data_IF_769558336322
#
_entry.id   IF_769558336322
#
_cell.length_a   1.000
_cell.length_b   1.000
_cell.length_c   1.000
_cell.angle_alpha   90.00
_cell.angle_beta   90.00
_cell.angle_gamma   90.00
#
_symmetry.space_group_name_H-M   'P 1'
#
loop_
_entity.id
_entity.type
_entity.pdbx_description
1 polymer ?
#
# COMPACT_ATOMS: atom_id res chain seq x y z
N UNK A 1 -7.21 -52.12 -59.66
CA UNK A 1 -7.75 -50.67 -59.03
C UNK A 1 -7.60 -50.58 -57.23
N UNK A 2 -6.98 -49.62 -57.14
CA UNK A 2 -5.75 -49.28 -56.25
C UNK A 2 -5.77 -47.85 -55.70
N UNK A 3 -6.10 -48.12 -53.83
CA UNK A 3 -6.35 -46.94 -53.30
C UNK A 3 -5.72 -47.07 -51.97
N UNK A 4 -4.77 -47.11 -51.50
CA UNK A 4 -4.14 -47.06 -50.32
C UNK A 4 -3.65 -45.23 -50.35
N UNK A 5 -3.66 -44.93 -49.22
CA UNK A 5 -3.58 -43.74 -48.62
C UNK A 5 -2.90 -43.83 -47.39
N UNK A 6 -1.43 -43.28 -47.39
CA UNK A 6 -0.24 -43.14 -46.48
C UNK A 6 -0.20 -41.68 -45.43
N UNK A 7 -0.17 -42.60 -43.93
CA UNK A 7 0.40 -41.36 -43.05
C UNK A 7 1.65 -40.89 -43.88
N UNK A 8 1.49 -39.47 -43.18
CA UNK A 8 2.64 -38.67 -43.46
C UNK A 8 2.76 -37.63 -42.26
N UNK A 9 3.68 -37.79 -41.61
CA UNK A 9 3.99 -36.75 -40.54
C UNK A 9 4.73 -35.96 -41.31
N UNK A 10 4.64 -34.74 -41.16
CA UNK A 10 5.93 -33.42 -41.84
C UNK A 10 5.64 -32.29 -40.00
N UNK A 11 6.88 -32.75 -39.79
CA UNK A 11 8.12 -31.59 -38.97
C UNK A 11 8.40 -30.37 -40.25
N UNK A 12 8.47 -29.10 -39.87
CA UNK A 12 9.15 -28.35 -40.17
C UNK A 12 9.18 -26.67 -39.99
N UNK A 13 9.63 -26.64 -38.73
CA UNK A 13 9.71 -25.46 -38.28
C UNK A 13 10.36 -24.18 -39.24
N UNK A 14 9.16 -23.41 -39.68
CA UNK A 14 10.17 -21.96 -40.01
C UNK A 14 9.52 -20.75 -39.95
N UNK A 15 9.83 -19.90 -39.06
CA UNK A 15 9.43 -18.36 -38.79
C UNK A 15 9.77 -17.93 -39.68
N UNK A 16 8.73 -17.31 -40.25
CA UNK A 16 8.50 -16.31 -41.63
C UNK A 16 9.06 -15.35 -40.83
N UNK A 17 9.97 -14.52 -40.88
CA UNK A 17 10.71 -13.15 -40.74
C UNK A 17 11.12 -12.77 -42.02
N UNK A 18 10.12 -11.65 -42.80
CA UNK A 18 10.95 -11.43 -43.91
C UNK A 18 9.45 -10.27 -44.46
N UNK A 19 9.96 -8.97 -43.81
CA UNK A 19 8.94 -7.87 -45.09
C UNK A 19 9.84 -6.73 -43.59
N UNK A 20 11.54 -6.47 -43.57
CA UNK A 20 11.55 -4.96 -43.54
C UNK A 20 12.80 -4.63 -44.87
N UNK A 21 12.68 -3.63 -45.15
CA UNK A 21 13.80 -2.98 -45.90
C UNK A 21 14.26 -3.07 -47.25
N UNK A 22 13.63 -2.88 -48.56
CA UNK A 22 14.00 -2.14 -49.52
C UNK A 22 13.51 -0.74 -49.60
N UNK A 23 14.63 -0.04 -48.75
CA UNK A 23 14.86 1.36 -49.22
C UNK A 23 16.24 1.73 -48.52
N UNK A 24 17.03 2.49 -48.66
CA UNK A 24 18.19 3.01 -48.26
C UNK A 24 17.96 3.94 -47.12
N UNK A 25 17.32 2.83 -46.30
CA UNK A 25 17.87 3.61 -44.32
C UNK A 25 18.92 3.20 -43.92
N UNK A 26 19.67 4.75 -44.17
CA UNK A 26 21.17 3.68 -43.19
C UNK A 26 21.00 3.13 -41.78
N UNK A 27 21.55 1.88 -42.20
CA UNK A 27 21.42 1.25 -40.65
C UNK A 27 22.29 2.09 -39.59
N UNK A 28 21.21 2.10 -38.30
CA UNK A 28 21.86 2.98 -37.13
C UNK A 28 23.12 2.71 -37.10
N UNK A 29 24.32 3.41 -36.85
CA UNK A 29 25.53 3.10 -36.06
C UNK A 29 24.81 2.39 -34.84
N UNK A 30 25.66 0.88 -34.29
CA UNK A 30 25.51 0.87 -32.77
C UNK A 30 26.29 1.74 -31.92
N UNK A 31 27.11 2.12 -32.38
CA UNK A 31 27.79 3.31 -31.17
C UNK A 31 26.84 4.46 -30.91
N UNK A 32 25.75 4.54 -31.88
CA UNK A 32 24.90 5.55 -31.59
C UNK A 32 23.80 4.90 -31.05
N UNK A 33 23.74 4.12 -30.85
CA UNK A 33 22.31 3.32 -29.98
C UNK A 33 22.99 3.08 -28.62
N UNK A 34 24.14 3.09 -28.62
CA UNK A 34 25.23 2.70 -27.44
C UNK A 34 25.21 4.61 -26.46
N UNK A 35 25.25 5.07 -27.22
CA UNK A 35 25.31 6.87 -26.50
C UNK A 35 23.94 7.44 -26.37
N UNK A 36 23.36 6.94 -27.24
CA UNK A 36 21.80 7.37 -27.17
C UNK A 36 21.16 6.54 -25.77
N UNK A 37 21.39 5.51 -25.20
CA UNK A 37 21.04 4.48 -24.68
C UNK A 37 21.72 5.20 -23.24
N UNK A 38 22.92 5.57 -23.42
CA UNK A 38 23.77 6.13 -21.77
C UNK A 38 22.83 7.55 -21.77
N UNK A 39 22.79 8.26 -22.92
CA UNK A 39 21.99 9.91 -22.55
C UNK A 39 20.54 9.23 -21.70
N UNK A 40 19.76 8.36 -22.55
CA UNK A 40 18.23 8.59 -22.33
C UNK A 40 17.93 7.89 -20.79
N UNK A 41 19.30 6.36 -20.32
CA UNK A 41 19.46 6.62 -18.88
C UNK A 41 20.09 7.27 -17.90
N UNK A 42 20.99 8.02 -18.42
CA UNK A 42 21.30 8.95 -17.42
C UNK A 42 20.50 10.45 -17.97
N UNK A 43 19.46 10.32 -18.25
CA UNK A 43 18.15 11.22 -18.65
C UNK A 43 19.10 13.01 -19.18
N UNK A 44 19.71 13.10 -19.39
CA UNK A 44 20.61 14.19 -19.65
C UNK A 44 19.39 15.27 -20.45
N UNK A 45 18.85 15.17 -21.19
CA UNK A 45 18.04 15.80 -21.92
C UNK A 45 16.97 16.50 -20.69
N UNK A 46 16.75 15.68 -19.44
CA UNK A 46 15.85 16.93 -18.24
C UNK A 46 16.46 17.76 -18.10
N UNK A 47 17.91 17.72 -18.26
CA UNK A 47 18.61 19.29 -17.51
C UNK A 47 18.91 19.99 -18.59
N UNK A 48 19.68 19.14 -19.99
CA UNK A 48 20.17 20.12 -20.99
C UNK A 48 19.16 20.62 -22.18
N UNK A 49 19.40 21.41 -22.20
CA UNK A 49 18.66 21.94 -23.73
C UNK A 49 18.80 21.13 -25.32
N UNK A 50 17.80 20.85 -25.52
CA UNK A 50 17.53 19.93 -26.35
C UNK A 50 17.01 20.06 -28.00
N UNK A 51 17.38 19.82 -29.09
CA UNK A 51 16.17 19.69 -30.15
C UNK A 51 15.03 19.25 -29.86
N UNK A 52 13.99 19.38 -30.21
CA UNK A 52 12.54 18.97 -30.52
C UNK A 52 12.62 17.37 -30.87
N UNK A 53 13.53 16.92 -32.11
CA UNK A 53 13.89 15.82 -31.97
C UNK A 53 14.33 14.98 -31.36
N UNK A 54 15.19 15.37 -30.27
CA UNK A 54 16.01 14.77 -29.75
C UNK A 54 15.48 14.37 -28.45
N UNK A 55 14.67 15.65 -27.90
CA UNK A 55 13.74 15.03 -27.58
C UNK A 55 12.93 14.06 -27.34
N UNK A 56 12.24 13.95 -28.62
CA UNK A 56 11.09 12.99 -29.19
C UNK A 56 11.77 11.53 -29.19
N UNK A 57 12.90 11.69 -29.68
CA UNK A 57 13.60 10.23 -29.18
C UNK A 57 14.60 10.14 -27.92
N UNK A 58 15.01 10.54 -27.39
CA UNK A 58 15.78 10.15 -25.53
C UNK A 58 15.03 9.81 -24.75
N UNK A 59 13.00 10.87 -25.22
CA UNK A 59 12.24 10.74 -24.15
C UNK A 59 12.51 10.85 -22.63
N UNK A 60 12.75 11.95 -22.04
CA UNK A 60 13.09 12.07 -20.86
C UNK A 60 12.16 11.71 -19.96
N UNK A 61 12.70 11.08 -18.84
CA UNK A 61 11.81 10.60 -17.45
C UNK A 61 11.69 11.74 -16.64
N UNK A 62 10.25 12.21 -16.72
CA UNK A 62 9.85 13.40 -15.39
C UNK A 62 10.63 12.87 -14.02
N UNK A 63 10.64 13.54 -13.12
CA UNK A 63 11.25 13.95 -12.14
C UNK A 63 10.17 13.79 -10.87
N UNK A 64 10.13 12.68 -9.73
CA UNK A 64 8.93 12.95 -9.01
C UNK A 64 8.32 14.11 -8.56
N UNK A 65 7.14 14.29 -8.45
CA UNK A 65 6.88 15.72 -7.98
C UNK A 65 6.84 16.11 -6.43
N UNK A 66 7.37 17.37 -6.30
CA UNK A 66 7.33 17.97 -5.14
C UNK A 66 5.81 18.45 -4.16
N UNK A 67 4.82 18.41 -5.22
CA UNK A 67 3.52 18.22 -4.22
C UNK A 67 3.42 17.39 -3.42
N UNK A 68 2.74 18.25 -2.08
CA UNK A 68 2.88 17.46 -1.14
C UNK A 68 3.51 16.58 -0.29
N UNK A 69 5.15 16.64 -0.67
CA UNK A 69 6.27 15.97 -0.74
C UNK A 69 6.34 15.93 1.13
N UNK A 70 5.95 16.73 1.61
CA UNK A 70 6.02 16.88 3.55
C UNK A 70 5.11 15.60 3.90
N UNK A 71 3.61 15.27 2.67
CA UNK A 71 2.93 14.50 3.41
C UNK A 71 3.28 13.05 2.84
N UNK A 72 4.57 13.08 1.91
CA UNK A 72 4.71 11.71 1.83
C UNK A 72 6.08 10.81 2.19
N UNK A 73 7.00 11.75 2.27
CA UNK A 73 8.26 11.48 2.81
C UNK A 73 8.66 12.00 3.98
N UNK A 74 9.64 11.40 5.10
CA UNK A 74 9.89 11.75 6.51
C UNK A 74 11.17 13.10 6.05
N UNK A 75 10.63 13.87 6.80
CA UNK A 75 12.41 15.55 6.56
C UNK A 75 13.28 14.36 6.70
N UNK A 76 13.88 13.43 7.93
CA UNK A 76 15.26 13.25 8.02
C UNK A 76 15.55 12.44 7.29
N UNK A 77 14.83 11.72 7.02
CA UNK A 77 15.35 10.65 5.27
C UNK A 77 15.70 11.58 4.08
N UNK A 78 14.60 12.47 4.05
CA UNK A 78 14.84 13.34 2.89
C UNK A 78 16.56 14.04 3.30
N UNK A 79 16.76 14.35 4.27
CA UNK A 79 17.90 14.97 4.42
C UNK A 79 19.05 13.92 4.27
N UNK A 80 18.69 12.91 4.93
CA UNK A 80 19.86 12.20 4.33
C UNK A 80 19.85 11.89 2.76
N UNK A 81 18.81 11.14 2.16
CA UNK A 81 18.48 11.51 0.63
C UNK A 81 19.26 12.13 -0.14
N UNK A 82 18.99 13.86 -0.04
CA UNK A 82 19.55 14.66 -0.65
C UNK A 82 21.53 14.70 -0.07
N UNK A 83 21.87 14.77 0.99
CA UNK A 83 23.29 14.59 1.75
C UNK A 83 23.94 14.03 0.74
N UNK A 84 23.39 12.25 1.06
CA UNK A 84 23.97 11.13 0.24
C UNK A 84 23.94 10.90 -1.55
N UNK A 85 22.93 12.06 -2.03
CA UNK A 85 22.74 11.65 -3.47
C UNK A 85 22.10 10.15 -3.89
N UNK A 86 23.15 10.02 -5.34
CA UNK A 86 23.19 8.24 -5.17
C UNK A 86 22.84 7.19 -4.56
N UNK A 87 23.43 7.45 -3.53
CA UNK A 87 24.21 6.44 -2.92
C UNK A 87 23.32 6.32 -1.62
N UNK A 88 21.58 6.22 -1.47
CA UNK A 88 21.02 6.21 -0.28
C UNK A 88 20.86 4.65 -0.75
N UNK A 89 20.95 3.58 -0.23
CA UNK A 89 20.78 2.05 -0.31
C UNK A 89 21.28 2.00 -1.93
N UNK A 90 21.51 0.90 -1.76
CA UNK A 90 21.37 0.05 -3.47
C UNK A 90 19.85 0.43 -4.55
N UNK A 91 19.41 1.67 -3.84
CA UNK A 91 18.39 2.34 -4.69
C UNK A 91 18.73 3.39 -5.99
N UNK A 92 19.28 2.97 -7.21
CA UNK A 92 19.54 3.48 -8.09
C UNK A 92 18.89 4.78 -8.46
N UNK A 93 19.17 5.96 -8.00
CA UNK A 93 18.36 7.05 -8.38
C UNK A 93 19.24 7.98 -9.48
N UNK A 94 18.43 8.51 -10.57
CA UNK A 94 18.83 9.37 -11.18
C UNK A 94 18.58 10.62 -11.67
N UNK A 95 19.10 11.13 -10.07
CA UNK A 95 19.36 12.08 -9.67
C UNK A 95 20.57 12.51 -9.28
N UNK A 96 21.36 13.74 -9.95
CA UNK A 96 22.72 13.60 -9.86
C UNK A 96 22.80 14.50 -8.28
N UNK A 97 23.94 14.35 -8.38
CA UNK A 97 24.91 14.70 -6.54
C UNK A 97 24.91 16.36 -6.93
N UNK A 98 23.96 16.71 -6.83
CA UNK A 98 24.08 18.34 -6.66
C UNK A 98 24.69 19.01 -5.69
N UNK A 99 25.48 18.28 -3.95
CA UNK A 99 26.11 18.40 -3.60
C UNK A 99 27.43 18.44 -3.47
N UNK A 100 28.04 17.91 -4.81
CA UNK A 100 29.21 17.27 -5.14
C UNK A 100 30.38 18.00 -4.62
N UNK A 101 30.62 19.33 -4.52
CA UNK A 101 31.46 20.58 -4.33
C UNK A 101 31.24 21.05 -3.05
N UNK A 102 30.64 20.45 -2.42
CA UNK A 102 30.45 20.90 -0.65
C UNK A 102 31.47 19.76 0.33
N UNK A 103 31.86 20.81 1.17
CA UNK A 103 32.68 19.97 2.04
C UNK A 103 31.40 19.19 2.86
N UNK A 104 31.61 18.37 4.17
CA UNK A 104 30.83 17.51 4.71
C UNK A 104 30.10 18.37 5.42
N UNK A 105 30.45 19.21 6.25
CA UNK A 105 29.53 19.51 6.93
C UNK A 105 28.23 20.65 6.59
N UNK A 106 29.11 21.41 5.60
CA UNK A 106 28.34 22.35 4.57
C UNK A 106 27.07 21.31 3.78
N UNK A 107 27.24 20.13 3.21
CA UNK A 107 26.44 19.02 2.91
C UNK A 107 25.30 18.75 3.34
N UNK A 108 25.81 18.36 4.59
CA UNK A 108 24.93 17.93 6.05
C UNK A 108 23.60 19.36 6.38
N UNK A 109 24.37 20.78 6.40
CA UNK A 109 23.04 21.41 6.74
C UNK A 109 22.61 21.99 5.87
N UNK A 110 23.04 22.25 4.56
CA UNK A 110 22.69 22.37 3.30
C UNK A 110 21.09 21.07 3.23
N UNK A 111 21.68 20.32 3.25
CA UNK A 111 20.73 19.34 3.22
C UNK A 111 19.70 19.08 3.78
N UNK A 112 19.68 18.93 5.11
CA UNK A 112 18.71 19.42 6.50
C UNK A 112 17.96 20.91 5.97
N UNK A 113 18.67 21.88 5.48
CA UNK A 113 17.71 23.33 5.41
C UNK A 113 16.74 22.48 3.91
N UNK A 114 17.23 22.22 3.09
CA UNK A 114 16.21 21.92 1.62
C UNK A 114 14.70 20.62 2.29
N UNK A 115 14.99 19.46 2.83
CA UNK A 115 14.63 19.09 3.40
C UNK A 115 13.43 19.62 4.61
N UNK A 116 13.74 20.48 5.17
CA UNK A 116 12.93 20.92 6.57
C UNK A 116 12.04 21.89 5.80
N UNK A 117 12.65 22.87 4.74
CA UNK A 117 11.53 23.40 3.55
C UNK A 117 10.89 22.69 3.17
N UNK A 118 10.93 21.29 2.54
CA UNK A 118 10.32 20.65 1.65
C UNK A 118 9.22 19.95 2.87
N UNK A 119 9.58 19.84 3.86
CA UNK A 119 8.46 19.02 4.86
C UNK A 119 7.25 20.03 5.01
N UNK A 120 7.66 21.21 4.91
CA UNK A 120 6.65 21.98 5.10
C UNK A 120 5.36 22.09 3.60
N UNK A 121 5.94 21.26 2.91
CA UNK A 121 4.66 21.47 1.71
C UNK A 121 3.93 20.04 1.95
N UNK A 122 2.86 20.16 2.31
CA UNK A 122 1.79 19.24 3.06
C UNK A 122 2.44 18.69 4.44
N UNK A 123 1.57 17.82 4.98
CA UNK A 123 1.92 17.49 6.29
C UNK A 123 1.70 15.74 6.60
N UNK A 124 1.85 14.99 7.60
CA UNK A 124 1.39 13.77 7.83
C UNK A 124 0.48 13.39 8.75
N UNK A 125 0.00 13.23 8.85
CA UNK A 125 -1.31 12.73 9.86
C UNK A 125 -0.30 12.41 11.24
N UNK A 126 -0.77 13.30 12.42
CA UNK A 126 0.02 13.28 13.53
C UNK A 126 -0.07 11.82 14.46
N UNK A 127 -1.40 11.29 14.14
CA UNK A 127 -2.07 10.17 15.32
C UNK A 127 -1.31 8.80 14.93
N UNK A 128 -1.08 8.09 15.30
CA UNK A 128 -0.88 6.41 15.29
C UNK A 128 -1.88 6.06 15.12
N UNK A 129 -1.49 5.17 13.57
CA UNK A 129 -2.89 4.29 13.12
C UNK A 129 -2.34 2.32 13.46
N UNK A 130 -3.90 2.33 13.64
CA UNK A 130 -3.57 0.90 14.35
C UNK A 130 -4.61 0.19 13.14
N UNK A 131 -3.54 -0.95 12.75
CA UNK A 131 -4.49 -2.42 11.85
C UNK A 131 -4.41 -3.99 12.46
N UNK A 132 -4.96 -3.92 11.99
CA UNK A 132 -5.53 -5.45 12.80
C UNK A 132 -4.71 -6.70 12.10
N UNK A 133 -4.10 -7.50 13.07
CA UNK A 133 -3.26 -8.07 12.64
C UNK A 133 -3.82 -9.21 11.34
N UNK A 134 -5.41 -9.14 10.98
CA UNK A 134 -5.40 -9.94 9.91
C UNK A 134 -5.16 -9.43 8.64
N UNK A 135 -5.60 -7.85 8.14
CA UNK A 135 -5.33 -7.28 7.23
C UNK A 135 -3.49 -7.04 7.20
N UNK A 136 -2.66 -7.50 8.42
CA UNK A 136 -1.41 -7.47 7.85
C UNK A 136 -1.13 -9.22 7.20
N UNK A 137 -2.40 -9.82 7.65
CA UNK A 137 -2.23 -11.08 6.75
C UNK A 137 -2.50 -11.52 5.56
N UNK A 138 -3.19 -10.81 5.06
CA UNK A 138 -3.99 -10.41 3.95
C UNK A 138 -2.88 -9.85 2.93
N UNK A 139 -2.42 -8.16 3.65
CA UNK A 139 -1.35 -7.47 2.59
C UNK A 139 -0.40 -8.51 2.77
N UNK A 140 0.62 -9.47 2.95
CA UNK A 140 0.95 -9.93 2.93
C UNK A 140 0.67 -11.29 1.88
N UNK A 141 -0.21 -11.85 1.52
CA UNK A 141 -0.71 -12.52 1.07
C UNK A 141 -1.57 -11.63 -0.94
N UNK A 142 -1.70 -10.36 -0.75
CA UNK A 142 -1.79 -10.05 -2.05
C UNK A 142 -0.64 -9.46 -2.11
N UNK A 143 0.59 -9.11 -1.35
CA UNK A 143 1.83 -8.71 -2.16
C UNK A 143 2.63 -10.15 -2.63
N UNK A 144 2.31 -11.32 -2.30
CA UNK A 144 2.69 -12.17 -3.19
C UNK A 144 1.79 -12.98 -4.31
N UNK A 145 0.52 -12.35 -4.54
CA UNK A 145 -0.44 -12.98 -5.44
C UNK A 145 -0.44 -11.94 -6.70
N UNK A 146 -0.20 -10.86 -6.34
CA UNK A 146 -0.63 -9.79 -7.14
C UNK A 146 0.38 -9.54 -7.99
N UNK A 147 1.55 -10.25 -7.98
CA UNK A 147 2.77 -10.49 -9.13
C UNK A 147 3.76 -9.30 -8.31
N UNK A 148 3.40 -8.72 -7.34
CA UNK A 148 4.46 -7.86 -6.74
C UNK A 148 6.32 -8.15 -6.52
N UNK A 149 6.02 -9.35 -6.16
CA UNK A 149 7.59 -9.84 -6.48
C UNK A 149 8.05 -10.29 -7.47
N UNK A 150 7.33 -9.87 -8.87
CA UNK A 150 7.60 -10.38 -10.56
C UNK A 150 8.92 -9.14 -10.26
N UNK A 151 8.39 -7.77 -9.94
CA UNK A 151 9.15 -6.50 -9.80
C UNK A 151 10.30 -6.37 -9.36
N UNK A 152 9.83 -6.50 -8.02
CA UNK A 152 10.66 -6.42 -6.86
C UNK A 152 11.20 -7.63 -5.92
N UNK A 153 11.15 -8.45 -6.22
CA UNK A 153 11.79 -9.56 -6.01
C UNK A 153 11.79 -9.86 -4.30
N UNK A 154 13.35 -10.28 -4.08
CA UNK A 154 13.58 -10.43 -2.49
C UNK A 154 14.09 -9.29 -2.30
N UNK A 155 14.44 -8.31 -3.07
CA UNK A 155 15.08 -7.30 -3.23
C UNK A 155 14.80 -5.78 -2.92
N UNK A 156 13.41 -5.88 -2.18
CA UNK A 156 13.13 -4.95 -1.25
C UNK A 156 13.48 -4.40 -0.04
N UNK A 157 14.21 -3.56 0.14
CA UNK A 157 14.55 -2.88 1.41
C UNK A 157 13.22 -2.36 2.60
N UNK A 158 12.08 -3.07 3.14
CA UNK A 158 11.34 -3.07 3.92
C UNK A 158 11.75 -1.92 5.21
N UNK A 159 13.20 -1.99 5.72
CA UNK A 159 13.45 -1.16 6.91
C UNK A 159 13.85 0.11 6.02
N UNK A 160 14.27 0.45 5.11
CA UNK A 160 14.82 1.59 4.22
C UNK A 160 13.41 2.22 3.76
N UNK A 161 12.33 1.34 3.81
CA UNK A 161 10.96 1.97 3.08
C UNK A 161 10.17 2.04 4.38
N UNK A 162 10.70 1.76 5.71
CA UNK A 162 9.86 1.91 6.65
C UNK A 162 10.29 3.06 7.48
N UNK A 163 11.76 3.60 6.97
CA UNK A 163 12.15 4.94 7.58
C UNK A 163 11.97 6.28 6.21
N UNK A 164 10.94 5.91 5.09
CA UNK A 164 10.77 6.66 4.40
C UNK A 164 9.20 7.29 4.51
N UNK A 165 8.11 6.84 4.78
CA UNK A 165 7.23 6.94 4.27
C UNK A 165 6.17 6.46 5.52
N UNK A 166 5.09 7.23 5.45
CA UNK A 166 3.76 7.05 6.18
C UNK A 166 2.99 5.72 5.87
N UNK A 167 2.25 5.01 6.25
CA UNK A 167 1.24 4.09 6.70
C UNK A 167 0.41 4.77 5.08
N UNK A 168 -0.12 6.30 5.32
CA UNK A 168 -1.69 6.74 4.81
C UNK A 168 -0.35 6.82 3.34
N UNK A 169 0.74 7.59 3.41
CA UNK A 169 1.55 7.76 2.24
C UNK A 169 1.84 6.60 0.99
N UNK A 170 2.22 5.56 1.67
CA UNK A 170 1.92 4.14 1.29
C UNK A 170 1.16 3.86 0.26
N UNK A 171 -0.14 3.91 1.19
CA UNK A 171 -1.35 3.04 0.25
C UNK A 171 -1.72 4.13 -0.13
N UNK A 172 -1.81 5.99 -0.64
CA UNK A 172 -1.86 6.50 -1.86
C UNK A 172 -0.74 6.13 -3.04
N UNK A 173 0.18 6.10 -2.36
CA UNK A 173 1.19 5.45 -3.43
C UNK A 173 1.00 4.14 -4.40
N UNK A 174 0.24 3.69 -3.59
CA UNK A 174 0.10 2.19 -4.45
C UNK A 174 -1.29 2.22 -5.19
N UNK A 175 -2.27 3.05 -4.79
CA UNK A 175 -3.24 3.42 -5.47
C UNK A 175 -2.62 4.15 -7.13
N UNK A 176 -2.38 4.47 -7.00
CA UNK A 176 -1.46 6.00 -8.16
C UNK A 176 -0.29 6.13 -7.99
N UNK A 177 0.79 5.49 -8.19
CA UNK A 177 2.53 5.44 -8.82
C UNK A 177 2.99 6.63 -9.14
N UNK A 178 2.14 6.96 -10.50
CA UNK A 178 2.45 7.59 -11.38
C UNK A 178 2.12 8.70 -11.20
N UNK A 179 0.96 9.22 -10.39
CA UNK A 179 1.04 10.47 -9.53
C UNK A 179 2.47 11.21 -9.10
N UNK A 180 2.89 10.21 -8.55
CA UNK A 180 4.04 11.23 -7.46
C UNK A 180 5.22 10.84 -8.13
N UNK A 181 5.02 10.07 -9.07
CA UNK A 181 6.30 9.69 -10.64
C UNK A 181 5.95 9.27 -11.58
N UNK A 182 5.72 10.88 -12.48
CA UNK A 182 5.51 10.80 -13.41
C UNK A 182 6.37 9.62 -14.65
N UNK A 183 7.93 9.42 -14.11
CA UNK A 183 8.68 8.67 -15.09
C UNK A 183 8.99 7.28 -14.22
N UNK A 184 8.07 6.90 -13.46
CA UNK A 184 8.00 5.84 -12.95
C UNK A 184 7.93 4.67 -13.63
N UNK A 185 8.42 3.43 -13.08
CA UNK A 185 8.39 2.23 -14.03
C UNK A 185 6.93 1.30 -13.28
N UNK A 186 6.38 1.53 -12.00
CA UNK A 186 5.56 0.94 -11.40
C UNK A 186 3.95 1.18 -12.03
N UNK A 187 3.51 0.69 -12.86
CA UNK A 187 2.43 0.61 -12.98
C UNK A 187 1.41 0.46 -12.12
N UNK A 188 0.10 1.53 -12.56
CA UNK A 188 -1.25 1.21 -11.46
C UNK A 188 -1.72 0.04 -11.23
N UNK A 189 -1.62 -0.87 -10.25
CA UNK A 189 -1.71 -2.18 -9.97
C UNK A 189 -3.61 -2.36 -9.76
N UNK A 190 -4.48 -1.45 -9.77
CA UNK A 190 -5.89 -1.49 -9.83
C UNK A 190 -6.32 -1.68 -8.57
N UNK A 191 -5.31 -1.78 -7.75
CA UNK A 191 -5.96 -1.93 -6.19
C UNK A 191 -7.00 -1.29 -5.43
N UNK A 192 -7.89 -1.84 -4.73
CA UNK A 192 -8.78 -0.84 -3.42
C UNK A 192 -8.22 -0.19 -2.74
N UNK A 193 -8.74 1.07 -2.32
CA UNK A 193 -8.01 2.04 -1.63
C UNK A 193 -7.59 0.69 0.25
N UNK A 194 -8.69 -0.53 0.24
CA UNK A 194 -8.07 -1.40 1.20
C UNK A 194 -7.15 -2.45 0.86
N UNK A 195 -7.37 -2.65 -0.25
CA UNK A 195 -5.93 -3.58 -0.61
C UNK A 195 -4.30 -2.76 -0.91
N UNK A 196 -4.81 -1.60 -0.83
CA UNK A 196 -3.30 -0.68 -0.83
C UNK A 196 -3.15 -0.28 0.77
N UNK A 197 -3.47 -0.81 1.66
CA UNK A 197 -3.17 0.26 2.78
C UNK A 197 -2.91 -1.29 3.38
N UNK A 198 -3.72 -2.49 3.38
CA UNK A 198 -2.85 -4.00 4.07
C UNK A 198 -1.41 -3.58 3.15
N UNK A 199 -1.52 -4.02 2.17
CA UNK A 199 -0.35 -4.27 1.18
C UNK A 199 0.94 -2.94 1.93
N UNK A 200 0.28 -1.69 2.25
CA UNK A 200 1.47 -1.04 2.84
C UNK A 200 1.74 -1.46 4.52
N UNK A 201 0.44 -1.98 5.26
CA UNK A 201 0.83 -2.41 6.08
C UNK A 201 1.85 -3.28 6.30
N UNK A 202 1.79 -4.49 5.94
CA UNK A 202 2.77 -5.63 5.45
C UNK A 202 4.04 -4.58 5.32
N UNK A 203 4.40 -3.90 4.40
CA UNK A 203 5.66 -3.45 3.93
C UNK A 203 6.24 -2.33 4.70
N UNK A 204 5.40 -1.83 5.81
CA UNK A 204 6.05 -0.90 6.60
C UNK A 204 6.29 -1.55 8.36
N UNK A 205 5.78 -2.95 7.88
CA UNK A 205 5.78 -3.64 9.23
C UNK A 205 6.82 -3.27 10.29
N UNK A 206 7.92 -3.18 9.62
CA UNK A 206 9.50 -2.62 10.00
C UNK A 206 9.30 -1.54 11.29
N UNK A 207 8.32 -0.57 10.82
CA UNK A 207 7.78 0.37 12.13
C UNK A 207 7.17 0.01 13.31
N UNK A 208 6.88 -1.15 13.11
CA UNK A 208 6.21 -1.84 14.26
C UNK A 208 6.82 -2.42 15.43
N UNK A 209 8.51 -2.21 15.47
CA UNK A 209 9.63 -3.05 16.26
C UNK A 209 10.36 -3.95 15.19
N UNK A 210 9.71 -4.91 15.00
CA UNK A 210 10.09 -6.10 14.55
C UNK A 210 9.64 -6.50 13.04
N UNK A 211 10.94 -6.90 11.74
CA UNK A 211 9.98 -7.05 10.71
C UNK A 211 9.59 -8.65 10.50
N UNK A 212 9.35 -9.62 11.68
CA UNK A 212 9.31 -11.05 12.17
C UNK A 212 8.23 -11.28 12.99
N UNK A 213 7.95 -10.39 14.15
CA UNK A 213 7.35 -9.91 14.87
C UNK A 213 6.80 -8.90 15.19
N UNK A 214 6.00 -8.23 14.27
CA UNK A 214 5.17 -6.96 14.80
C UNK A 214 4.76 -6.69 16.58
N UNK A 215 4.57 -5.19 16.57
CA UNK A 215 4.70 -5.67 18.50
C UNK A 215 3.03 -5.60 18.60
N UNK A 216 2.40 -6.68 18.92
CA UNK A 216 0.60 -6.20 18.63
C UNK A 216 0.54 -6.45 20.49
N UNK A 217 -0.77 -5.13 19.68
CA UNK A 217 -1.28 -4.79 21.18
C UNK A 217 -2.97 -5.16 20.78
N UNK A 218 -3.32 -5.00 22.31
CA UNK A 218 -5.22 -5.22 22.36
C UNK A 218 -5.60 -3.49 21.49
N UNK A 219 -6.39 -3.70 20.74
CA UNK A 219 -7.41 -2.30 20.02
C UNK A 219 -8.63 -2.96 20.77
N UNK A 220 -9.60 -1.86 20.47
CA UNK A 220 -10.75 -1.74 20.46
C UNK A 220 -11.67 -2.56 19.10
N UNK A 221 -12.52 -2.64 19.64
CA UNK A 221 -13.33 -3.56 19.05
C UNK A 221 -13.17 -5.08 18.13
N UNK A 222 -13.86 -4.71 16.98
CA UNK A 222 -13.79 -6.20 16.00
C UNK A 222 -13.01 -5.97 14.77
N UNK A 223 -12.29 -6.92 13.93
CA UNK A 223 -12.20 -6.71 12.20
C UNK A 223 -13.09 -7.07 12.09
N UNK A 224 -13.78 -6.55 11.11
CA UNK A 224 -14.90 -6.93 10.26
C UNK A 224 -14.25 -7.23 8.60
N UNK A 225 -15.12 -8.29 8.07
CA UNK A 225 -14.58 -8.24 6.32
C UNK A 225 -16.11 -8.57 5.45
N UNK A 226 -16.03 -7.95 4.59
CA UNK A 226 -16.96 -7.75 3.82
C UNK A 226 -16.93 -8.65 2.49
N UNK A 227 -18.23 -9.29 2.03
CA UNK A 227 -17.85 -10.16 1.00
C UNK A 227 -18.97 -9.58 -0.22
N UNK A 228 -19.23 -9.82 -1.17
CA UNK A 228 -20.46 -9.98 -2.18
C UNK A 228 -20.00 -11.16 -2.60
N UNK A 229 -21.56 -11.78 -2.74
CA UNK A 229 -21.85 -13.18 -3.60
C UNK A 229 -23.29 -13.52 -3.02
N UNK A 230 -23.64 -14.64 -3.83
CA UNK A 230 -24.47 -15.65 -2.95
C UNK A 230 -24.31 -16.61 -1.75
N UNK A 231 -24.99 -16.46 -1.00
CA UNK A 231 -24.77 -17.00 0.25
C UNK A 231 -26.33 -17.83 0.80
N UNK A 232 -25.98 -18.68 1.42
CA UNK A 232 -27.35 -19.88 1.52
C UNK A 232 -27.01 -20.54 3.12
N UNK A 233 -25.86 -20.75 3.88
CA UNK A 233 -25.52 -21.39 4.66
C UNK A 233 -25.15 -20.50 6.30
N UNK A 234 -24.14 -20.32 7.08
CA UNK A 234 -23.89 -19.63 7.83
C UNK A 234 -22.90 -18.35 7.67
N UNK A 235 -23.33 -18.24 6.23
CA UNK A 235 -21.95 -16.79 5.90
C UNK A 235 -20.90 -17.71 5.77
N UNK A 236 -19.75 -16.94 5.91
CA UNK A 236 -18.61 -16.93 4.75
C UNK A 236 -17.59 -17.32 5.30
N UNK A 237 -17.50 -18.68 5.03
CA UNK A 237 -16.03 -19.86 5.00
C UNK A 237 -15.01 -18.80 5.39
N UNK A 238 -14.19 -19.88 6.36
CA UNK A 238 -12.76 -19.34 6.61
C UNK A 238 -11.84 -18.83 5.68
N UNK A 239 -11.96 -19.31 4.47
CA UNK A 239 -10.82 -19.65 3.36
C UNK A 239 -11.50 -18.27 2.51
N UNK A 240 -12.71 -17.99 2.58
CA UNK A 240 -12.98 -16.69 1.51
C UNK A 240 -12.48 -15.28 1.69
N UNK A 241 -12.26 -14.83 0.90
CA UNK A 241 -11.41 -13.88 0.71
C UNK A 241 -12.38 -12.10 0.51
N UNK A 242 -12.31 -11.60 1.54
CA UNK A 242 -13.17 -10.43 1.55
C UNK A 242 -12.46 -9.26 0.34
N UNK A 243 -13.70 -8.78 -0.05
CA UNK A 243 -13.47 -7.79 -0.92
C UNK A 243 -13.05 -6.38 -0.27
N UNK A 244 -13.36 -6.07 1.28
CA UNK A 244 -13.08 -4.84 2.13
C UNK A 244 -13.10 -6.01 3.68
N UNK A 245 -12.38 -4.77 4.12
CA UNK A 245 -12.16 -4.99 5.84
C UNK A 245 -12.11 -3.54 6.71
N UNK A 246 -12.49 -3.68 7.41
CA UNK A 246 -12.54 -2.32 8.22
C UNK A 246 -12.82 -2.82 9.75
N UNK A 247 -12.77 -1.61 10.92
CA UNK A 247 -13.34 -2.02 12.11
C UNK A 247 -14.70 -1.67 12.22
N UNK A 248 -15.44 -2.27 13.37
CA UNK A 248 -16.55 -1.93 13.91
C UNK A 248 -16.58 -2.46 15.43
N UNK A 249 -17.38 -1.22 16.04
CA UNK A 249 -17.44 -1.80 17.45
C UNK A 249 -17.96 -2.60 17.61
N UNK A 250 -19.24 -2.56 17.04
CA UNK A 250 -20.10 -4.06 16.82
C UNK A 250 -20.09 -5.30 16.36
N UNK A 251 -20.59 -5.77 17.10
CA UNK A 251 -21.86 -6.50 15.66
C UNK A 251 -22.97 -6.28 15.49
N UNK A 252 -23.29 -5.70 13.95
CA UNK A 252 -24.09 -5.09 13.57
C UNK A 252 -23.87 -4.65 12.06
N UNK A 253 -24.89 -4.66 11.15
CA UNK A 253 -24.43 -4.10 10.05
C UNK A 253 -24.25 -2.67 9.53
N UNK A 254 -23.15 -2.91 8.14
CA UNK A 254 -22.29 -1.55 8.24
C UNK A 254 -23.40 -0.55 7.16
N UNK A 255 -23.26 0.99 7.64
CA UNK A 255 -23.97 1.81 7.06
C UNK A 255 -23.59 1.81 5.21
N UNK A 256 -22.91 1.17 4.87
CA UNK A 256 -22.53 1.01 3.52
C UNK A 256 -22.59 0.01 2.76
N UNK A 257 -23.67 -1.42 3.33
CA UNK A 257 -23.66 -2.48 3.31
C UNK A 257 -24.52 -2.38 1.48
N UNK A 258 -24.28 -3.62 1.11
CA UNK A 258 -25.69 -3.80 0.17
C UNK A 258 -26.74 -3.73 0.79
N UNK A 259 -28.05 -4.15 -0.62
CA UNK A 259 -29.39 -3.98 -0.28
C UNK A 259 -29.19 -5.81 -0.32
N UNK A 260 -28.61 -6.48 -1.02
CA UNK A 260 -28.67 -7.67 -1.12
C UNK A 260 -27.53 -8.58 -1.56
N UNK A 261 -27.21 -9.69 -1.21
CA UNK A 261 -26.27 -10.72 -2.09
C UNK A 261 -25.10 -9.86 -1.44
N UNK A 262 -24.53 -10.07 0.10
CA UNK A 262 -23.49 -9.60 0.71
C UNK A 262 -23.53 -10.56 2.07
N UNK A 263 -22.09 -10.60 2.75
CA UNK A 263 -21.87 -11.39 3.73
C UNK A 263 -20.80 -10.54 4.54
N UNK A 264 -20.52 -10.58 6.07
CA UNK A 264 -19.79 -10.51 6.74
C UNK A 264 -19.06 -11.49 7.45
N UNK A 265 -18.06 -11.12 8.28
CA UNK A 265 -17.57 -11.91 8.97
C UNK A 265 -16.48 -10.74 10.25
N UNK A 266 -17.22 -10.91 11.45
CA UNK A 266 -16.56 -10.69 12.27
C UNK A 266 -15.39 -11.35 12.95
N UNK A 267 -14.58 -10.56 13.73
CA UNK A 267 -13.10 -11.76 14.39
C UNK A 267 -12.44 -10.50 15.65
N UNK A 268 -11.92 -11.42 16.53
CA UNK A 268 -11.75 -10.54 17.79
C UNK A 268 -11.69 -11.22 18.75
N UNK A 269 -11.26 -10.77 19.79
CA UNK A 269 -11.57 -11.00 21.24
C UNK A 269 -13.23 -10.60 22.32
N UNK A 270 -13.70 -11.52 22.66
CA UNK A 270 -14.89 -11.26 23.36
C UNK A 270 -14.08 -10.82 25.30
N UNK A 271 -14.25 -10.11 25.68
CA UNK A 271 -14.13 -10.30 27.00
C UNK A 271 -14.74 -10.26 27.87
N UNK A 272 -14.97 -11.28 29.14
CA UNK A 272 -15.71 -12.25 30.08
C UNK A 272 -15.84 -11.46 31.20
N UNK A 273 -16.51 -11.08 31.98
CA UNK A 273 -16.28 -9.98 32.90
C UNK A 273 -15.97 -10.90 34.14
N UNK A 274 -16.63 -12.34 34.14
CA UNK A 274 -16.86 -13.17 35.38
C UNK A 274 -16.93 -14.53 35.05
N UNK A 275 -16.40 -15.28 35.40
CA UNK A 275 -16.14 -16.73 35.20
C UNK A 275 -17.89 -17.68 35.43
N UNK A 276 -18.39 -18.43 34.36
CA UNK A 276 -19.56 -18.78 34.85
C UNK A 276 -20.62 -19.40 33.32
N UNK A 277 -21.48 -19.42 33.38
CA UNK A 277 -22.82 -20.15 32.51
C UNK A 277 -23.32 -18.38 31.74
N UNK A 278 -22.76 -18.41 30.41
CA UNK A 278 -23.51 -17.59 29.60
C UNK A 278 -24.25 -17.86 28.88
N UNK A 279 -25.12 -17.41 28.15
CA UNK A 279 -26.48 -17.29 27.04
C UNK A 279 -25.83 -16.33 26.17
N UNK A 280 -26.03 -16.81 25.02
CA UNK A 280 -25.46 -15.52 23.72
C UNK A 280 -26.90 -15.70 23.18
N UNK A 281 -27.29 -14.40 22.10
CA UNK A 281 -28.70 -14.95 21.84
C UNK A 281 -28.16 -13.85 20.57
N UNK A 282 -27.59 -14.40 19.32
CA UNK A 282 -27.45 -14.50 17.80
C UNK A 282 -28.82 -13.82 17.21
N UNK A 283 -29.15 -13.03 16.84
CA UNK A 283 -30.31 -12.30 15.72
C UNK A 283 -29.80 -11.64 14.42
N UNK A 284 -30.47 -12.77 13.82
CA UNK A 284 -30.24 -12.52 12.17
C UNK A 284 -31.36 -11.95 10.77
N UNK A 285 -31.41 -11.51 10.03
CA UNK A 285 -32.06 -11.71 8.73
C UNK A 285 -31.26 -12.22 7.71
N UNK A 286 -31.98 -13.53 7.08
CA UNK A 286 -30.90 -14.61 6.83
C UNK A 286 -29.72 -14.75 7.49
N UNK A 287 -29.10 -15.56 7.05
CA UNK A 287 -28.15 -16.92 7.68
C UNK A 287 -27.46 -15.80 8.89
N UNK A 288 -26.83 -16.68 10.14
CA UNK A 288 -25.81 -16.38 10.89
C UNK A 288 -24.96 -17.11 11.67
N UNK A 289 -23.87 -17.38 11.89
CA UNK A 289 -23.42 -17.90 13.01
C UNK A 289 -22.80 -17.64 14.17
N UNK A 290 -22.09 -17.89 15.37
CA UNK A 290 -21.22 -17.41 16.69
C UNK A 290 -20.73 -18.66 16.92
N UNK A 291 -19.43 -18.39 16.87
CA UNK A 291 -18.07 -19.01 17.67
C UNK A 291 -17.19 -18.61 18.58
N UNK A 292 -16.84 -19.17 19.52
CA UNK A 292 -16.05 -18.66 20.87
C UNK A 292 -15.38 -20.19 20.98
N UNK A 293 -13.63 -19.56 21.10
CA UNK A 293 -12.81 -20.44 20.91
C UNK A 293 -12.53 -21.64 20.26
N UNK A 294 -13.06 -20.89 18.49
CA UNK A 294 -12.88 -22.12 17.72
C UNK A 294 -14.30 -23.38 17.65
N UNK A 295 -15.15 -23.14 18.93
CA UNK A 295 -16.43 -24.15 19.24
C UNK A 295 -17.66 -23.35 18.24
N UNK A 296 -18.11 -23.88 17.21
CA UNK A 296 -19.52 -23.18 17.20
C UNK A 296 -20.40 -23.32 17.96
N UNK A 297 -20.74 -22.11 18.63
CA UNK A 297 -21.77 -21.61 19.83
C UNK A 297 -23.35 -22.11 19.48
N UNK A 298 -23.43 -21.00 18.05
CA UNK A 298 -24.79 -20.78 17.63
C UNK A 298 -24.82 -21.25 16.00
N UNK A 299 -25.75 -22.26 15.45
CA UNK A 299 -25.88 -22.31 13.96
C UNK A 299 -27.27 -21.48 13.81
N UNK A 300 -27.28 -19.76 13.24
CA UNK A 300 -28.49 -19.90 12.65
C UNK A 300 -28.21 -19.73 11.34
N UNK A 301 -27.84 -21.05 10.22
CA UNK A 301 -28.39 -20.54 9.49
C UNK A 301 -29.16 -20.55 8.26
N UNK A 302 -29.14 -20.67 6.87
CA UNK A 302 -30.00 -20.67 6.50
C UNK A 302 -30.76 -19.11 5.83
N UNK A 303 -31.32 -19.34 4.44
CA UNK A 303 -32.39 -18.38 4.22
C UNK A 303 -33.56 -17.88 5.01
N UNK A 304 -33.65 -16.96 5.84
CA UNK A 304 -34.61 -17.09 6.69
C UNK A 304 -35.27 -15.71 7.20
N UNK A 305 -36.37 -15.10 7.61
CA UNK A 305 -36.61 -14.07 7.43
C UNK A 305 -36.01 -13.82 9.56
N UNK A 306 -36.26 -12.13 9.72
CA UNK A 306 -35.87 -11.68 11.06
C UNK A 306 -36.12 -12.96 12.42
N UNK A 307 -35.09 -13.07 13.23
CA UNK A 307 -35.05 -14.28 14.41
C UNK A 307 -33.79 -13.59 15.08
N UNK A 308 -33.87 -15.08 16.36
CA UNK A 308 -32.56 -15.01 16.39
C UNK A 308 -32.36 -16.56 17.22
N UNK A 309 -31.32 -17.20 17.50
CA UNK A 309 -30.80 -17.96 18.32
C UNK A 309 -30.98 -18.25 19.43
N UNK A 310 -30.45 -18.71 20.46
CA UNK A 310 -29.88 -19.05 21.93
C UNK A 310 -28.87 -20.03 22.24
N UNK A 311 -27.77 -19.60 22.98
CA UNK A 311 -27.14 -20.82 23.23
C UNK A 311 -26.40 -20.73 24.36
N UNK A 312 -25.75 -21.90 25.63
CA UNK A 312 -25.14 -21.01 26.35
C UNK A 312 -23.91 -22.24 26.66
N UNK A 313 -23.01 -21.34 26.92
CA UNK A 313 -21.66 -21.64 27.08
C UNK A 313 -20.83 -21.49 28.37
N UNK A 314 -20.31 -22.26 29.13
CA UNK A 314 -19.32 -21.76 30.16
C UNK A 314 -18.12 -21.39 29.97
N UNK A 315 -17.44 -20.11 30.27
CA UNK A 315 -16.52 -19.31 30.08
C UNK A 315 -16.22 -18.99 31.51
N UNK A 316 -14.49 -19.25 30.95
CA UNK A 316 -13.75 -18.09 32.27
C UNK A 316 -13.70 -16.92 32.13
N UNK A 317 -13.54 -15.96 33.40
CA UNK A 317 -13.11 -14.81 33.27
C UNK A 317 -12.35 -14.85 32.31
N UNK A 318 -11.79 -13.46 31.69
CA UNK A 318 -10.39 -12.82 30.41
C UNK A 318 -11.45 -13.13 29.17
N UNK A 319 -10.28 -12.37 28.19
CA UNK A 319 -10.88 -12.86 27.03
C UNK A 319 -10.88 -14.17 26.12
N UNK A 320 -12.11 -14.39 25.38
CA UNK A 320 -12.40 -15.27 24.63
C UNK A 320 -12.04 -15.12 23.01
N UNK A 321 -11.69 -16.42 22.45
CA UNK A 321 -11.99 -15.56 20.82
C UNK A 321 -13.12 -15.59 20.11
N UNK A 322 -13.54 -14.57 19.63
CA UNK A 322 -14.85 -14.49 19.02
C UNK A 322 -15.05 -14.26 17.43
N UNK A 323 -16.03 -15.21 16.82
CA UNK A 323 -15.88 -15.43 15.53
C UNK A 323 -17.46 -15.21 14.71
N UNK A 324 -17.97 -14.55 14.07
CA UNK A 324 -19.20 -14.08 13.98
C UNK A 324 -19.58 -14.02 12.69
N UNK A 325 -20.07 -14.73 11.69
CA UNK A 325 -20.41 -14.58 10.81
C UNK A 325 -22.18 -14.37 10.21
N UNK A 326 -22.28 -14.00 9.13
CA UNK A 326 -23.57 -13.21 8.83
C UNK A 326 -23.69 -13.45 6.91
N UNK A 327 -24.66 -13.51 6.21
CA UNK A 327 -25.25 -13.21 5.39
C UNK A 327 -26.34 -12.58 5.06
N UNK A 328 -26.88 -11.88 3.83
CA UNK A 328 -27.91 -10.87 3.60
C UNK A 328 -28.30 -11.50 2.32
N UNK A 329 -29.10 -13.05 1.62
CA UNK A 329 -29.32 -13.53 0.43
C UNK A 329 -30.24 -12.35 -0.42
N UNK A 330 -31.53 -11.70 0.73
CA UNK A 330 -32.62 -10.98 -0.43
C UNK A 330 -33.28 -10.25 1.10
N UNK A 331 -33.80 -9.13 0.82
CA UNK A 331 -34.25 -8.63 1.41
C UNK A 331 -34.13 -7.42 2.81
N UNK A 332 -35.09 -7.09 3.89
CA UNK A 332 -34.67 -6.40 4.80
C UNK A 332 -33.55 -7.45 5.52
N UNK A 333 -32.73 -6.05 5.97
CA UNK A 333 -31.61 -7.27 6.72
C UNK A 333 -31.56 -6.94 8.12
N UNK A 334 -30.98 -7.59 8.84
CA UNK A 334 -30.62 -6.95 10.30
C UNK A 334 -29.69 -7.55 11.24
N UNK A 335 -28.89 -7.84 11.86
CA UNK A 335 -27.71 -8.50 13.15
C UNK A 335 -27.44 -7.70 14.19
N UNK A 336 -27.32 -8.76 15.31
CA UNK A 336 -27.22 -8.05 16.39
C UNK A 336 -26.79 -9.28 17.25
N UNK A 337 -25.88 -8.77 18.30
CA UNK A 337 -25.51 -9.56 19.37
C UNK A 337 -25.45 -9.12 20.82
N UNK A 338 -26.49 -10.39 21.76
CA UNK A 338 -27.22 -9.90 22.92
C UNK A 338 -26.08 -10.83 23.87
N UNK A 339 -26.12 -10.96 25.58
CA UNK A 339 -25.48 -12.02 26.47
C UNK A 339 -26.75 -11.45 27.38
N UNK A 340 -26.15 -12.99 28.20
CA UNK A 340 -26.64 -12.94 29.51
C UNK A 340 -25.50 -13.72 30.39
N UNK A 341 -24.73 -12.81 31.54
CA UNK A 341 -23.84 -13.66 32.50
C UNK A 341 -24.58 -13.85 33.73
N UNK A 342 -23.86 -14.91 34.21
CA UNK A 342 -24.44 -15.34 35.34
C UNK A 342 -25.42 -14.40 36.79
N UNK A 343 -26.56 -14.80 36.01
CA UNK A 343 -27.40 -13.99 36.74
C UNK A 343 -27.96 -12.63 36.74
N UNK A 344 -27.37 -12.27 35.42
CA UNK A 344 -27.97 -10.82 35.05
C UNK A 344 -29.11 -10.93 33.96
N UNK A 345 -29.52 -9.86 33.91
CA UNK A 345 -30.69 -9.65 32.70
C UNK A 345 -29.45 -9.80 31.43
N UNK A 346 -30.53 -9.89 30.14
CA UNK A 346 -30.41 -9.57 28.78
C UNK A 346 -29.96 -8.54 28.42
N UNK A 347 -28.81 -8.21 27.88
CA UNK A 347 -28.23 -6.92 27.45
C UNK A 347 -27.71 -7.25 25.65
N UNK A 348 -27.79 -6.05 25.05
CA UNK A 348 -25.92 -6.14 24.10
C UNK A 348 -25.00 -6.39 24.48
N UNK A 349 -24.21 -7.20 23.74
CA UNK A 349 -22.63 -6.89 24.35
C UNK A 349 -21.93 -5.58 23.81
N UNK A 350 -21.66 -4.95 25.06
CA UNK A 350 -21.03 -3.62 25.43
C UNK A 350 -19.92 -3.80 24.21
N UNK A 351 -19.57 -2.33 23.64
CA UNK A 351 -18.31 -2.02 22.91
C UNK A 351 -17.22 -2.50 23.39
N UNK A 352 -17.43 -2.01 24.70
CA UNK A 352 -16.06 -2.40 25.46
C UNK A 352 -15.67 -3.70 25.70
N UNK A 353 -16.55 -4.69 25.45
CA UNK A 353 -16.44 -6.29 25.83
C UNK A 353 -15.26 -6.86 24.45
N UNK A 354 -15.66 -5.77 23.32
CA UNK A 354 -14.86 -6.34 22.38
C UNK A 354 -13.09 -5.53 21.91
N UNK A 355 -12.72 -6.75 21.20
CA UNK A 355 -10.88 -6.04 21.54
C UNK A 355 -10.31 -6.98 20.48
N UNK A 356 -9.68 -6.34 19.90
CA UNK A 356 -8.85 -7.04 18.36
C UNK A 356 -7.68 -7.04 18.80
N UNK A 357 -6.57 -7.80 17.85
CA UNK A 357 -5.25 -7.65 17.81
C UNK A 357 -4.70 -6.39 17.21
N UNK A 358 -4.16 -5.67 16.69
CA UNK A 358 -3.60 -4.73 16.41
C UNK A 358 -2.23 -4.22 16.24
N UNK A 359 -1.42 -3.88 15.42
CA UNK A 359 -0.27 -3.28 15.01
C UNK A 359 -0.62 -2.32 14.97
N UNK A 360 0.51 -1.18 15.32
CA UNK A 360 0.61 0.21 15.54
C UNK A 360 1.46 0.74 15.08
N UNK A 361 1.35 1.80 13.69
CA UNK A 361 2.24 2.25 12.95
C UNK A 361 2.02 4.43 13.39
N UNK A 362 3.21 4.54 13.78
CA UNK A 362 3.43 5.69 14.38
C UNK A 362 3.96 6.41 13.29
N UNK A 363 3.24 7.89 12.78
CA UNK A 363 3.93 8.92 11.92
C UNK A 363 5.40 9.06 12.21
N UNK A 364 6.20 8.65 11.57
CA UNK A 364 7.55 8.65 11.47
C UNK A 364 8.58 10.10 11.90
N UNK A 365 9.19 10.05 11.81
CA UNK A 365 10.53 11.38 12.88
C UNK A 365 10.06 12.83 12.14
N UNK A 366 9.32 13.57 12.07
CA UNK A 366 9.77 15.04 11.71
C UNK A 366 11.01 15.87 11.94
N UNK A 367 11.54 16.53 10.97
CA UNK A 367 12.35 17.57 11.45
C UNK A 367 12.15 18.45 12.46
N UNK A 368 12.43 18.80 13.50
CA UNK A 368 12.39 19.15 14.86
C UNK A 368 12.35 20.91 14.90
N UNK A 369 10.97 21.29 14.87
CA UNK A 369 11.04 22.55 14.56
C UNK A 369 12.28 23.46 13.97
N UNK A 370 11.83 23.28 12.54
CA UNK A 370 12.49 24.41 11.72
C UNK A 370 11.97 25.76 12.43
N UNK A 371 13.29 26.74 12.31
CA UNK A 371 13.10 28.10 12.45
C UNK A 371 12.75 28.52 10.89
N UNK A 372 12.32 29.86 10.80
CA UNK A 372 12.49 30.57 10.15
C UNK A 372 13.09 31.02 9.12
N UNK A 373 14.28 30.39 9.51
CA UNK A 373 15.89 31.17 8.78
C UNK A 373 16.66 30.24 8.50
N UNK A 374 16.06 28.66 8.94
CA UNK A 374 16.53 27.44 8.05
C UNK A 374 15.62 27.09 6.87
N UNK A 375 14.12 27.53 7.00
CA UNK A 375 12.73 27.26 5.63
C UNK A 375 13.86 28.11 4.83
N UNK A 376 13.74 29.56 5.06
CA UNK A 376 14.25 30.28 4.28
C UNK A 376 15.76 30.16 3.14
N UNK A 377 16.73 29.20 4.54
CA UNK A 377 18.08 28.70 4.02
C UNK A 377 17.84 27.37 2.69
N UNK A 378 16.77 26.97 3.14
CA UNK A 378 16.45 25.74 2.37
C UNK A 378 15.43 25.66 1.02
N UNK A 379 14.46 27.24 0.99
CA UNK A 379 13.81 27.58 -0.21
C UNK A 379 14.92 27.44 -1.10
N UNK A 380 15.86 29.09 -0.85
CA UNK A 380 17.30 29.58 -1.63
C UNK A 380 17.72 28.84 -2.03
N UNK A 381 18.48 27.37 -1.41
CA UNK A 381 19.23 26.54 -2.01
C UNK A 381 18.43 25.87 -2.56
N UNK A 382 17.29 25.24 -2.51
CA UNK A 382 16.45 24.72 -3.49
C UNK A 382 16.77 25.10 -4.98
N UNK A 383 16.45 26.57 -5.30
CA UNK A 383 15.96 27.11 -6.38
C UNK A 383 18.03 27.35 -7.26
N UNK A 384 18.90 27.75 -5.87
CA UNK A 384 20.54 28.14 -6.14
C UNK A 384 21.11 26.90 -6.86
N UNK A 385 20.83 25.47 -6.77
CA UNK A 385 21.48 24.30 -6.68
C UNK A 385 20.82 23.43 -8.11
N UNK A 386 19.38 24.23 -8.29
CA UNK A 386 18.56 23.91 -9.59
C UNK A 386 18.13 22.39 -9.30
N UNK A 387 17.65 22.36 -8.28
CA UNK A 387 16.88 21.03 -8.25
C UNK A 387 15.16 21.38 -8.24
N UNK A 388 14.92 22.85 -8.37
CA UNK A 388 13.57 23.39 -9.19
C UNK A 388 13.86 22.60 -10.97
N UNK A 389 14.94 22.81 -11.20
CA UNK A 389 15.26 22.63 -12.92
C UNK A 389 14.33 21.21 -13.29
N UNK A 390 14.80 20.44 -12.31
CA UNK A 390 14.29 18.82 -12.30
C UNK A 390 12.08 18.49 -11.93
N UNK A 391 12.35 18.72 -10.79
CA UNK A 391 11.06 18.99 -10.09
C UNK A 391 9.99 19.90 -9.89
N UNK A 392 10.06 21.17 -10.94
CA UNK A 392 9.41 21.80 -10.44
C UNK A 392 9.62 23.12 -11.79
N UNK A 393 9.70 22.48 -12.96
CA UNK A 393 10.47 23.18 -14.29
C UNK A 393 9.38 24.50 -14.64
N UNK A 394 8.29 24.98 -14.44
CA UNK A 394 8.05 25.93 -14.39
C UNK A 394 8.38 27.17 -13.83
N UNK A 395 8.92 26.75 -12.66
CA UNK A 395 9.76 28.07 -12.01
C UNK A 395 11.07 27.76 -11.90
N UNK A 396 11.95 27.19 -12.41
CA UNK A 396 12.92 27.01 -13.03
C UNK A 396 13.62 28.00 -13.56
N UNK A 397 14.98 28.55 -13.09
CA UNK A 397 15.44 29.70 -13.34
C UNK A 397 17.06 29.81 -13.82
N UNK A 398 17.44 28.59 -13.52
CA UNK A 398 18.81 28.01 -14.03
C UNK A 398 19.25 27.69 -15.24
N UNK A 399 19.67 28.15 -16.25
CA UNK A 399 19.69 28.08 -17.60
C UNK A 399 21.65 27.23 -17.20
N UNK A 400 21.15 25.83 -18.09
CA UNK A 400 22.39 24.89 -18.20
C UNK A 400 22.42 24.92 -19.54
N UNK A 401 23.85 24.31 -19.48
CA UNK A 401 24.94 24.54 -21.32
C UNK A 401 23.79 23.67 -21.87
N UNK A 402 22.98 23.67 -23.43
CA UNK A 402 23.16 22.88 -24.21
C UNK A 402 23.40 21.52 -24.35
N UNK A 403 22.83 20.12 -24.55
CA UNK A 403 22.90 18.98 -24.67
C UNK A 403 24.96 19.21 -25.80
N UNK A 404 24.27 19.62 -26.94
CA UNK A 404 25.69 19.81 -27.62
C UNK A 404 26.65 20.78 -27.11
N UNK A 405 26.64 21.25 -25.96
CA UNK A 405 28.13 22.21 -26.00
C UNK A 405 28.88 21.16 -24.73
N UNK A 406 28.94 20.24 -24.24
CA UNK A 406 29.08 19.17 -22.95
C UNK A 406 30.34 18.77 -23.38
N UNK A 407 31.14 19.22 -23.12
CA UNK A 407 32.56 19.12 -23.48
C UNK A 407 32.96 17.88 -22.14
N UNK A 408 33.28 16.57 -22.10
CA UNK A 408 32.94 15.67 -21.47
C UNK A 408 35.27 15.80 -21.45
N UNK A 409 35.80 16.16 -21.97
CA UNK A 409 37.02 16.49 -21.23
C UNK A 409 37.50 17.79 -20.88
N UNK A 410 36.52 18.47 -20.19
CA UNK A 410 36.66 19.85 -19.19
C UNK A 410 36.60 19.39 -18.10
#
# INVERSE_FOLDING_TARGET
MTLGRTIALLSSSTVMLAACGQGPSPSPDWSDIAAETLASKANCTACHAASAATIERLRPMGAPTMDEIGARAYGPWMAEFIAKGTHVGELGSRMPDLLHGLDKDTRERTAVAIAAWLSTRGRFASEPIHIGVASLARGKRLYESIGCLACHGAGLDVVQLARKTSLVALTDFLQDPLKARPGGHMPGMLLTRDESRDIAAWLLRAQSGSLDAPTVTAGTGLQCEYFEGAFDGIGPGAQAVPMRTFAMERIALPKDARHDGYALRFTGSIEIPRSGSWIFHLSSDDGSSLWIDGKMVIDHGGIHGSGYKSATIDLTQGAHAIVVTFFEAAGDAGLSLQWNGPGTAREDVPPSAFTTQVVTFTPGPAISRPDDALLAVGKTKWTALGCANCHEPAIATLKTKPLAELDPSA
#
